data_IF_171703068749
#
_entry.id   IF_171703068749
#
_cell.length_a   1.000
_cell.length_b   1.000
_cell.length_c   1.000
_cell.angle_alpha   90.00
_cell.angle_beta   90.00
_cell.angle_gamma   90.00
#
_symmetry.space_group_name_H-M   'P 1'
#
loop_
_entity.id
_entity.type
_entity.pdbx_description
1 polymer ?
#
# COMPACT_ATOMS: atom_id res chain seq x y z
N UNK A 1 6.67 4.27 -12.84
CA UNK A 1 5.06 3.68 -12.55
C UNK A 1 5.39 2.25 -13.26
N UNK A 2 4.51 1.26 -12.64
CA UNK A 2 4.25 -0.19 -12.46
C UNK A 2 4.23 -0.69 -14.10
N UNK A 3 5.44 -1.81 -14.13
CA UNK A 3 5.20 -2.48 -15.73
C UNK A 3 3.84 -2.65 -15.74
N UNK A 4 3.21 -3.07 -16.63
CA UNK A 4 1.98 -4.10 -16.92
C UNK A 4 2.05 -5.51 -16.93
N UNK A 5 2.96 -6.47 -17.06
CA UNK A 5 3.74 -7.26 -16.06
C UNK A 5 3.19 -7.24 -15.00
N UNK A 6 3.94 -6.32 -13.64
CA UNK A 6 3.47 -6.28 -12.67
C UNK A 6 1.79 -5.98 -12.31
N UNK A 7 1.14 -5.38 -13.00
CA UNK A 7 0.00 -5.51 -13.18
C UNK A 7 -1.24 -6.32 -12.68
N UNK A 8 -0.43 -7.33 -13.96
CA UNK A 8 -1.19 -8.50 -14.26
C UNK A 8 -0.74 -9.59 -13.64
N UNK A 9 0.38 -9.53 -12.71
CA UNK A 9 0.99 -10.52 -11.38
C UNK A 9 0.12 -9.92 -10.92
N UNK A 10 -0.10 -8.81 -10.10
CA UNK A 10 -0.89 -8.46 -9.31
C UNK A 10 -2.59 -8.79 -9.13
N UNK A 11 -3.17 -8.60 -10.00
CA UNK A 11 -4.44 -8.98 -10.17
C UNK A 11 -4.65 -10.31 -10.32
N UNK A 12 -3.74 -11.07 -10.73
CA UNK A 12 -3.76 -12.83 -10.23
C UNK A 12 -3.64 -13.31 -8.80
N UNK A 13 -3.00 -12.30 -7.99
CA UNK A 13 -2.86 -12.46 -6.54
C UNK A 13 -3.90 -12.12 -6.18
N UNK A 14 -4.27 -10.61 -6.68
CA UNK A 14 -5.59 -9.76 -5.65
C UNK A 14 -6.99 -10.97 -5.88
N UNK A 15 -7.30 -11.52 -6.57
CA UNK A 15 -8.68 -12.12 -7.42
C UNK A 15 -9.11 -13.33 -6.33
N UNK A 16 -8.23 -13.37 -5.57
CA UNK A 16 -8.36 -14.62 -4.24
C UNK A 16 -8.41 -13.97 -2.35
N UNK A 17 -8.24 -12.90 -2.85
CA UNK A 17 -8.56 -12.10 -1.51
C UNK A 17 -9.22 -12.00 -0.91
N UNK A 18 -9.85 -12.04 0.69
CA UNK A 18 -11.04 -12.54 1.44
C UNK A 18 -11.37 -11.37 1.70
N UNK A 19 -10.05 -10.51 2.31
CA UNK A 19 -10.17 -9.67 3.44
C UNK A 19 -9.81 -8.34 2.89
N UNK A 20 -10.26 -7.46 3.40
CA UNK A 20 -9.85 -5.65 2.93
C UNK A 20 -8.70 -5.40 3.33
N UNK A 21 -7.74 -4.66 2.13
CA UNK A 21 -6.56 -4.00 3.23
C UNK A 21 -6.38 -2.81 2.46
N UNK A 22 -6.25 -1.92 3.20
CA UNK A 22 -6.15 -0.25 3.04
C UNK A 22 -4.81 0.31 3.25
N UNK A 23 -4.14 0.26 2.23
CA UNK A 23 -3.01 1.87 2.49
C UNK A 23 -3.60 3.08 3.09
N UNK A 24 -3.13 3.44 4.51
CA UNK A 24 -3.18 4.32 5.07
C UNK A 24 -1.73 5.55 4.83
N UNK A 25 -1.83 6.07 4.04
CA UNK A 25 -0.28 7.09 4.00
C UNK A 25 -0.62 8.22 4.78
N UNK A 26 0.42 8.29 5.42
CA UNK A 26 0.30 9.69 6.57
C UNK A 26 0.26 10.85 5.22
N UNK A 27 -0.84 12.00 6.36
CA UNK A 27 -0.71 13.28 5.80
C UNK A 27 0.55 14.42 5.95
N UNK A 28 0.65 15.00 5.19
CA UNK A 28 1.93 16.35 5.75
C UNK A 28 2.87 16.68 4.26
N UNK A 29 3.67 17.15 3.95
CA UNK A 29 4.39 17.91 3.26
C UNK A 29 5.80 17.40 2.65
N UNK A 30 5.79 16.51 1.77
CA UNK A 30 7.13 16.04 1.14
C UNK A 30 7.18 16.14 -0.08
N UNK A 31 8.76 16.28 -1.06
CA UNK A 31 8.91 16.24 -2.44
C UNK A 31 8.37 14.70 -2.99
N UNK A 32 8.27 13.64 -2.54
CA UNK A 32 8.63 12.61 -3.02
C UNK A 32 6.76 11.56 -2.09
N UNK A 33 5.83 12.53 -2.00
CA UNK A 33 4.84 12.10 -1.05
C UNK A 33 3.71 11.98 -1.96
N UNK A 34 3.56 12.83 -3.19
CA UNK A 34 2.85 12.68 -4.23
C UNK A 34 3.41 11.15 -5.31
N UNK A 35 4.27 11.13 -5.75
CA UNK A 35 5.01 9.91 -6.21
C UNK A 35 4.80 8.40 -5.52
N UNK A 36 4.94 8.94 -3.85
CA UNK A 36 4.24 7.73 -3.16
C UNK A 36 2.47 7.08 -3.49
N UNK A 37 1.84 8.20 -3.18
CA UNK A 37 0.61 8.21 -3.20
C UNK A 37 -0.25 7.84 -4.69
N UNK A 38 0.61 8.17 -6.10
CA UNK A 38 0.59 7.77 -7.31
C UNK A 38 1.02 6.48 -7.58
N UNK A 39 1.69 6.04 -6.65
CA UNK A 39 2.84 4.34 -6.74
C UNK A 39 1.30 3.09 -5.83
N UNK A 40 1.34 3.97 -4.79
CA UNK A 40 -0.21 3.13 -3.89
C UNK A 40 -1.27 3.17 -4.54
N UNK A 41 -1.94 4.47 -5.47
CA UNK A 41 -2.76 4.02 -5.88
C UNK A 41 -3.05 3.51 -7.52
N UNK A 42 -1.62 3.20 -7.87
CA UNK A 42 -1.82 2.31 -8.99
C UNK A 42 -2.21 0.47 -8.42
N UNK A 43 -1.28 0.45 -7.16
CA UNK A 43 -1.56 -0.83 -6.58
C UNK A 43 -3.21 -0.98 -5.84
N UNK A 44 -3.58 0.01 -5.32
CA UNK A 44 -4.77 0.05 -5.28
C UNK A 44 -5.83 -0.27 -6.45
N UNK A 45 -5.54 0.01 -7.59
CA UNK A 45 -6.55 0.33 -8.89
C UNK A 45 -6.45 -1.34 -9.76
N UNK A 46 -5.90 -2.60 -8.64
CA UNK A 46 -5.32 -3.57 -9.75
C UNK A 46 -7.26 -4.83 -8.52
N UNK A 47 -7.48 -3.78 -7.32
CA UNK A 47 -8.59 -4.82 -7.18
C UNK A 47 -9.65 -3.96 -6.10
N UNK A 48 -10.70 -4.50 -6.11
CA UNK A 48 -11.67 -3.59 -5.46
C UNK A 48 -11.58 -3.71 -3.53
N UNK A 49 -11.20 -4.62 -3.34
CA UNK A 49 -10.54 -4.86 -1.66
C UNK A 49 -9.44 -4.18 -1.53
N UNK A 50 -8.74 -3.51 -2.20
CA UNK A 50 -7.61 -2.48 -1.86
C UNK A 50 -7.93 -0.80 -1.85
N UNK A 51 -7.88 -0.25 -1.03
CA UNK A 51 -7.94 0.90 -0.77
C UNK A 51 -6.82 1.68 -0.62
N UNK A 52 -6.63 3.15 -0.62
CA UNK A 52 -5.37 4.10 -0.28
C UNK A 52 -6.90 5.21 0.15
N UNK A 53 -5.82 5.07 1.45
CA UNK A 53 -6.65 6.72 2.72
C UNK A 53 -5.29 7.24 3.00
N UNK A 54 -5.68 8.57 2.84
CA UNK A 54 -4.75 10.15 3.67
C UNK A 54 -5.01 10.01 5.13
N UNK A 55 -4.24 9.78 5.78
CA UNK A 55 -4.92 9.92 7.67
C UNK A 55 -4.11 10.78 8.16
N UNK A 56 -4.14 11.49 9.37
CA UNK A 56 -3.18 11.79 10.11
C UNK A 56 -3.12 10.75 11.15
N UNK A 57 -1.56 10.17 11.14
CA UNK A 57 -1.73 9.04 12.33
C UNK A 57 -1.35 9.53 13.88
N UNK A 58 -1.38 10.81 14.45
CA UNK A 58 -0.99 10.90 15.49
C UNK A 58 0.48 10.20 15.81
N UNK A 59 1.80 10.70 15.18
CA UNK A 59 3.44 10.03 15.48
C UNK A 59 2.97 8.85 15.05
N UNK A 60 1.95 7.90 15.02
CA UNK A 60 2.90 6.52 14.79
C UNK A 60 3.47 6.13 13.24
N UNK A 61 3.86 7.33 11.98
CA UNK A 61 4.13 7.23 10.96
C UNK A 61 4.77 8.81 11.27
N UNK A 62 6.38 8.69 10.91
CA UNK A 62 7.05 10.02 11.67
C UNK A 62 7.18 10.87 10.47
N UNK A 63 6.77 10.43 9.15
CA UNK A 63 7.50 10.70 7.78
C UNK A 63 5.91 10.80 6.63
N UNK A 64 6.14 11.58 6.22
CA UNK A 64 5.03 11.82 5.39
C UNK A 64 5.29 10.71 4.19
N UNK A 65 6.47 10.13 3.69
CA UNK A 65 6.51 9.40 3.11
C UNK A 65 6.60 8.00 3.86
N UNK A 66 5.56 7.43 4.46
CA UNK A 66 5.55 6.69 5.13
C UNK A 66 3.84 6.41 5.21
N UNK A 67 3.76 5.09 4.80
CA UNK A 67 2.49 4.53 5.07
C UNK A 67 2.20 3.51 5.86
N UNK A 68 0.77 2.96 6.50
CA UNK A 68 0.42 1.37 7.25
C UNK A 68 -0.48 0.51 6.33
N UNK A 69 -0.36 -0.40 7.02
CA UNK A 69 -1.44 -1.72 6.04
C UNK A 69 -2.60 -1.97 7.16
N UNK A 70 -4.01 -1.63 7.27
CA UNK A 70 -4.49 -2.16 7.87
C UNK A 70 -5.48 -3.44 7.07
N UNK A 71 -5.89 -4.01 7.73
CA UNK A 71 -6.86 -5.68 7.57
C UNK A 71 -8.11 -5.34 8.36
N UNK A 72 -8.95 -4.94 7.01
CA UNK A 72 -9.98 -4.87 7.71
C UNK A 72 -10.88 -3.76 8.55
N UNK A 73 -9.95 -2.60 8.19
CA UNK A 73 -10.10 -1.58 9.02
C UNK A 73 -8.63 -1.67 10.63
N UNK A 74 -8.61 -2.92 11.14
CA UNK A 74 -7.38 -2.99 11.91
C UNK A 74 -6.19 -2.67 11.59
N UNK A 75 -5.56 -2.02 12.48
CA UNK A 75 -3.93 -1.53 12.33
C UNK A 75 -3.16 -3.26 12.12
N UNK A 76 -2.79 -3.65 11.01
CA UNK A 76 -1.88 -5.20 10.49
C UNK A 76 -0.63 -5.15 11.44
N UNK A 77 0.02 -4.00 11.71
CA UNK A 77 1.61 -3.91 12.45
C UNK A 77 2.41 -3.69 11.55
N UNK A 78 2.07 -3.44 10.10
CA UNK A 78 3.25 -3.32 8.92
C UNK A 78 3.14 -1.98 8.57
N UNK A 79 4.42 -1.55 8.47
CA UNK A 79 4.43 -0.24 8.24
C UNK A 79 5.84 0.02 6.93
N UNK A 80 5.60 0.93 6.03
CA UNK A 80 6.95 1.32 5.31
C UNK A 80 6.70 2.44 5.36
N UNK A 81 8.31 3.39 5.05
CA UNK A 81 8.91 4.06 5.21
C UNK A 81 9.68 4.75 3.49
N UNK A 82 8.87 5.19 2.77
CA UNK A 82 9.75 5.22 1.53
C UNK A 82 8.95 4.44 0.56
N UNK A 83 9.42 4.64 -1.00
CA UNK A 83 8.05 4.31 -2.09
C UNK A 83 9.17 3.24 -2.27
N UNK A 84 8.23 1.58 -2.27
CA UNK A 84 9.07 -0.15 -1.78
C UNK A 84 8.80 -0.20 -3.24
N UNK A 85 9.74 0.07 -3.93
CA UNK A 85 10.06 0.64 -5.54
C UNK A 85 11.44 -0.88 -5.38
N UNK A 86 11.75 -1.70 -6.73
CA UNK A 86 12.67 -2.54 -7.18
C UNK A 86 12.55 -4.04 -5.89
N UNK A 87 13.55 -3.98 -5.36
CA UNK A 87 13.40 -5.12 -4.18
C UNK A 87 12.38 -5.13 -2.72
N UNK A 88 12.02 -3.91 -2.72
CA UNK A 88 11.20 -3.74 -1.71
C UNK A 88 9.97 -4.50 -2.31
N UNK A 89 9.53 -3.97 -3.46
CA UNK A 89 8.31 -4.52 -4.05
C UNK A 89 7.60 -5.98 -4.47
N UNK A 90 8.52 -7.05 -3.79
CA UNK A 90 7.96 -8.25 -3.46
C UNK A 90 7.72 -8.16 -2.00
N UNK A 91 8.11 -7.50 -1.16
CA UNK A 91 7.79 -7.31 0.66
C UNK A 91 6.67 -6.28 0.71
N UNK A 92 6.25 -5.76 0.08
CA UNK A 92 4.72 -4.85 0.00
C UNK A 92 3.83 -6.03 -0.90
N UNK A 93 4.34 -6.86 -1.50
CA UNK A 93 3.43 -7.87 -2.73
C UNK A 93 2.86 -8.81 -1.29
N UNK A 94 3.82 -9.56 -0.50
CA UNK A 94 3.57 -10.28 0.10
C UNK A 94 3.00 -10.28 1.83
N UNK A 95 3.10 -8.91 2.15
CA UNK A 95 2.13 -8.05 2.64
C UNK A 95 0.92 -8.41 2.50
N UNK A 96 0.50 -7.70 1.66
CA UNK A 96 -0.74 -7.33 1.26
C UNK A 96 -1.24 -9.07 1.13
N UNK A 97 -0.40 -9.74 0.25
CA UNK A 97 -1.57 -11.37 -0.21
C UNK A 97 -1.29 -11.47 1.94
N UNK A 98 -0.46 -11.68 2.57
CA UNK A 98 -0.51 -11.98 3.92
C UNK A 98 -1.85 -11.37 4.60
N UNK A 99 -1.95 -10.23 4.48
CA UNK A 99 -3.46 -9.74 5.01
C UNK A 99 -4.53 -9.95 4.25
N UNK A 100 -4.84 -10.52 3.13
CA UNK A 100 -5.86 -10.89 2.15
C UNK A 100 -6.25 -12.16 2.06
N UNK A 101 -5.57 -12.96 3.05
CA UNK A 101 -6.11 -13.98 3.80
C UNK A 101 -6.05 -15.20 2.41
#
# INVERSE_FOLDING_TARGET
MLSSEIIKALEGYTAQMQNDVTFVLQTGEHEKREELKAFLGSIASVSGRISLEERETNGVLRSPVSFLLERDGEDSGIRFSGIPGGHEFNSLVLAVLHLSG
#
